data_IF_639406364999
#
_entry.id   IF_639406364999
#
_cell.length_a   1.000
_cell.length_b   1.000
_cell.length_c   1.000
_cell.angle_alpha   90.00
_cell.angle_beta   90.00
_cell.angle_gamma   90.00
#
_symmetry.space_group_name_H-M   'P 1'
#
loop_
_entity.id
_entity.type
_entity.pdbx_description
1 polymer ?
#
# COMPACT_ATOMS: atom_id res chain seq x y z
N UNK A 1 -6.80 39.60 -22.22
CA UNK A 1 -7.00 38.97 -20.57
C UNK A 1 -6.36 37.47 -20.62
N UNK A 2 -5.49 37.17 -19.93
CA UNK A 2 -5.07 36.28 -19.65
C UNK A 2 -6.19 35.17 -19.08
N UNK A 3 -6.49 34.24 -19.41
CA UNK A 3 -7.25 33.34 -18.19
C UNK A 3 -6.49 32.70 -17.41
N UNK A 4 -6.39 32.99 -16.45
CA UNK A 4 -6.12 31.98 -15.20
C UNK A 4 -6.25 30.82 -15.34
N UNK A 5 -5.14 30.13 -15.87
CA UNK A 5 -4.75 28.37 -15.98
C UNK A 5 -5.41 28.19 -14.14
N UNK A 6 -6.23 27.64 -14.11
CA UNK A 6 -6.67 27.07 -12.89
C UNK A 6 -5.55 25.73 -13.18
N UNK A 7 -4.62 26.13 -11.62
CA UNK A 7 -3.59 25.06 -11.31
C UNK A 7 -4.65 23.61 -11.07
N UNK A 8 -4.19 22.87 -12.17
CA UNK A 8 -5.54 21.08 -12.18
C UNK A 8 -5.33 21.40 -10.55
N UNK A 9 -6.31 20.72 -10.37
CA UNK A 9 -6.71 19.75 -8.85
C UNK A 9 -5.53 18.86 -9.29
N UNK A 10 -4.74 18.50 -8.51
CA UNK A 10 -4.16 17.10 -8.26
C UNK A 10 -4.81 15.74 -7.91
N UNK A 11 -4.95 14.97 -8.76
CA UNK A 11 -6.24 14.00 -8.97
C UNK A 11 -5.57 13.08 -7.22
N UNK A 12 -6.77 13.60 -6.63
CA UNK A 12 -6.72 12.75 -4.76
C UNK A 12 -7.06 11.27 -5.42
N UNK A 13 -7.61 10.91 -6.50
CA UNK A 13 -7.63 9.38 -7.14
C UNK A 13 -6.49 8.56 -6.96
N UNK A 14 -6.74 7.65 -6.27
CA UNK A 14 -5.62 6.66 -6.17
C UNK A 14 -6.13 5.36 -5.71
N UNK A 15 -5.32 4.43 -6.18
CA UNK A 15 -5.47 2.80 -5.80
C UNK A 15 -4.02 2.44 -5.29
N UNK A 16 -4.15 1.44 -3.84
CA UNK A 16 -3.50 0.90 -3.48
C UNK A 16 -3.56 -0.69 -3.22
N UNK A 17 -2.83 -1.61 -4.35
CA UNK A 17 -2.43 -2.67 -3.69
C UNK A 17 -1.80 -3.51 -3.71
N UNK A 18 -1.79 -4.60 -2.03
CA UNK A 18 -0.60 -5.27 -1.60
C UNK A 18 -0.93 -6.88 -2.06
N UNK A 19 0.23 -7.49 -2.23
CA UNK A 19 0.06 -8.92 -2.59
C UNK A 19 1.11 -9.62 -1.26
N UNK A 20 0.77 -10.67 -0.70
CA UNK A 20 1.67 -11.63 0.25
C UNK A 20 2.60 -12.77 -0.66
N UNK A 21 1.88 -12.81 -2.05
CA UNK A 21 2.88 -13.98 -2.82
C UNK A 21 1.96 -14.17 -3.45
N UNK A 22 2.13 -15.50 -4.03
CA UNK A 22 1.31 -16.76 -4.73
C UNK A 22 1.87 -17.34 -3.98
N UNK A 23 1.04 -18.79 -4.32
CA UNK A 23 0.57 -20.07 -4.30
C UNK A 23 0.17 -20.62 -2.40
N UNK A 24 -0.87 -20.11 -2.21
CA UNK A 24 -1.85 -20.59 -1.60
C UNK A 24 -1.78 -21.82 -1.72
N UNK A 25 -1.51 -22.48 -0.28
CA UNK A 25 -1.98 -23.83 0.34
C UNK A 25 -3.38 -24.22 1.43
N UNK A 26 -3.86 -25.63 1.09
CA UNK A 26 -4.98 -25.39 1.36
C UNK A 26 -5.02 -26.41 2.60
N UNK A 27 -6.13 -26.04 3.97
CA UNK A 27 -5.12 -25.81 4.66
C UNK A 27 -4.38 -25.31 5.85
N UNK A 28 -3.70 -24.32 4.86
CA UNK A 28 -3.34 -23.32 5.57
C UNK A 28 -3.86 -22.48 6.10
N UNK A 29 -3.87 -21.78 7.64
CA UNK A 29 -4.34 -20.59 8.41
C UNK A 29 -3.72 -19.18 7.72
N UNK A 30 -4.50 -18.25 7.04
CA UNK A 30 -4.37 -16.94 6.38
C UNK A 30 -4.29 -15.63 6.87
N UNK A 31 -5.16 -16.28 8.89
CA UNK A 31 -5.66 -14.87 9.31
C UNK A 31 -5.25 -14.12 9.71
N UNK A 32 -4.13 -14.08 9.76
CA UNK A 32 -2.65 -13.49 10.37
C UNK A 32 -2.09 -12.78 9.20
N UNK A 33 -2.08 -13.77 7.91
CA UNK A 33 -1.55 -12.58 6.90
C UNK A 33 -2.59 -11.64 6.37
N UNK A 34 -3.95 -12.25 6.43
CA UNK A 34 -5.05 -11.48 5.52
C UNK A 34 -5.14 -9.82 7.02
N UNK A 35 -5.23 -10.28 8.06
CA UNK A 35 -4.89 -9.23 9.10
C UNK A 35 -3.56 -8.06 8.56
N UNK A 36 -2.90 -8.57 8.22
CA UNK A 36 -1.45 -7.97 8.02
C UNK A 36 -1.81 -7.15 6.97
N UNK A 37 -2.04 -8.29 5.80
CA UNK A 37 -2.04 -6.96 4.82
C UNK A 37 -3.15 -5.78 4.50
N UNK A 38 -4.49 -6.42 5.66
CA UNK A 38 -5.30 -5.00 5.52
C UNK A 38 -5.10 -3.67 6.82
N UNK A 39 -4.08 -4.39 7.94
CA UNK A 39 -3.33 -3.21 8.49
C UNK A 39 -2.80 -2.33 7.55
N UNK A 40 -1.95 -3.08 6.63
CA UNK A 40 -0.82 -2.30 5.97
C UNK A 40 -1.72 -1.42 4.63
N UNK A 41 -2.64 -1.94 3.82
CA UNK A 41 -3.77 -0.92 3.38
C UNK A 41 -4.06 0.32 3.91
N UNK A 42 -4.65 -0.01 4.90
CA UNK A 42 -5.19 1.23 5.55
C UNK A 42 -4.06 2.16 5.89
N UNK A 43 -2.78 1.91 6.45
CA UNK A 43 -1.72 2.60 6.67
C UNK A 43 -0.89 3.20 5.42
N UNK A 44 -1.06 2.84 4.64
CA UNK A 44 -0.94 2.84 3.04
C UNK A 44 -1.71 4.38 2.77
N UNK A 45 -3.34 4.06 2.43
CA UNK A 45 -4.29 4.65 2.59
C UNK A 45 -3.96 6.17 2.98
N UNK A 46 -3.85 5.97 4.38
CA UNK A 46 -3.53 7.21 5.34
C UNK A 46 -2.28 7.80 5.01
N UNK A 47 -1.29 7.42 4.34
CA UNK A 47 -0.42 8.32 3.67
C UNK A 47 -0.82 9.05 2.29
N UNK A 48 -1.10 8.09 1.42
CA UNK A 48 -1.95 8.71 0.44
C UNK A 48 -2.96 9.61 0.43
N UNK A 49 -3.97 9.75 1.21
CA UNK A 49 -4.37 11.11 1.92
C UNK A 49 -3.63 12.34 2.52
N UNK A 50 -3.01 12.03 3.06
CA UNK A 50 -1.58 12.88 3.66
C UNK A 50 -0.68 13.71 2.28
N UNK A 51 -1.17 13.27 1.33
CA UNK A 51 -0.30 13.91 0.12
C UNK A 51 1.08 13.03 0.00
N UNK A 52 1.78 11.97 0.69
CA UNK A 52 2.80 11.71 0.47
C UNK A 52 3.16 10.85 -0.96
N UNK A 53 4.31 11.23 -1.76
CA UNK A 53 4.81 10.57 -2.58
C UNK A 53 4.09 8.97 -2.95
N UNK A 54 3.63 8.56 -3.45
CA UNK A 54 3.03 6.99 -4.02
C UNK A 54 4.49 6.33 -3.76
N UNK A 55 5.86 6.47 -4.15
CA UNK A 55 6.58 5.90 -4.32
C UNK A 55 7.15 5.76 -2.61
N UNK A 56 7.11 7.17 -1.82
CA UNK A 56 7.17 6.51 -0.41
C UNK A 56 6.44 5.96 0.54
N UNK A 57 5.14 5.69 -0.14
CA UNK A 57 4.25 4.90 0.43
C UNK A 57 4.27 3.36 0.07
N UNK A 58 4.64 2.92 -1.07
CA UNK A 58 4.91 1.61 -1.28
C UNK A 58 6.51 1.16 -0.94
N UNK A 59 7.11 2.35 -0.98
CA UNK A 59 8.36 1.42 0.01
C UNK A 59 8.65 1.01 1.41
N UNK A 60 7.58 1.89 2.05
CA UNK A 60 7.14 1.91 3.37
C UNK A 60 6.24 0.64 3.71
N UNK A 61 5.11 0.02 2.55
CA UNK A 61 4.43 -0.88 3.00
C UNK A 61 5.23 -2.11 2.86
N UNK A 62 6.20 -2.08 1.16
CA UNK A 62 6.81 -3.28 1.00
C UNK A 62 7.95 -3.25 2.00
N UNK A 63 8.74 -2.32 2.98
CA UNK A 63 9.55 -2.90 4.10
C UNK A 63 8.83 -3.12 5.16
N UNK A 64 7.43 -3.09 5.89
CA UNK A 64 6.78 -3.72 6.47
C UNK A 64 6.52 -5.11 6.33
N UNK A 65 6.20 -5.39 4.90
CA UNK A 65 6.21 -6.88 4.75
C UNK A 65 7.01 -7.68 4.55
N UNK A 66 8.50 -7.25 4.32
CA UNK A 66 9.40 -7.93 4.62
C UNK A 66 9.93 -7.82 5.95
N UNK A 67 9.77 -7.03 6.46
CA UNK A 67 10.53 -7.17 8.57
C UNK A 67 9.36 -8.24 9.07
N UNK A 68 8.27 -8.36 8.68
CA UNK A 68 7.11 -8.52 9.08
C UNK A 68 7.42 -10.51 9.75
N UNK A 69 7.87 -11.18 8.12
CA UNK A 69 8.79 -12.46 8.35
C UNK A 69 7.23 -13.39 7.95
N UNK A 70 6.12 -12.59 7.49
CA UNK A 70 5.23 -13.43 7.14
C UNK A 70 5.18 -13.99 5.56
N UNK A 71 5.74 -13.11 5.05
CA UNK A 71 5.89 -13.54 3.17
C UNK A 71 7.64 -13.68 2.81
N UNK A 72 7.49 -14.53 1.46
CA UNK A 72 8.41 -15.04 1.16
C UNK A 72 9.27 -13.31 0.54
N UNK A 73 9.75 -12.89 1.37
CA UNK A 73 10.33 -11.04 1.33
C UNK A 73 11.53 -10.60 2.13
N UNK A 74 12.41 -10.21 1.90
CA UNK A 74 13.00 -9.82 2.70
C UNK A 74 12.87 -10.02 4.27
N UNK A 75 13.44 -10.91 5.37
CA UNK A 75 13.91 -11.31 6.65
C UNK A 75 15.15 -11.86 7.05
#
# INVERSE_FOLDING_TARGET
>A
MMKAMKLTEESTKYALALHGGAGAKLGEDYVRVEQHLAELAAQGEAMLLAGKPAIDVVEKMVSELESSGYYVAGK
#
